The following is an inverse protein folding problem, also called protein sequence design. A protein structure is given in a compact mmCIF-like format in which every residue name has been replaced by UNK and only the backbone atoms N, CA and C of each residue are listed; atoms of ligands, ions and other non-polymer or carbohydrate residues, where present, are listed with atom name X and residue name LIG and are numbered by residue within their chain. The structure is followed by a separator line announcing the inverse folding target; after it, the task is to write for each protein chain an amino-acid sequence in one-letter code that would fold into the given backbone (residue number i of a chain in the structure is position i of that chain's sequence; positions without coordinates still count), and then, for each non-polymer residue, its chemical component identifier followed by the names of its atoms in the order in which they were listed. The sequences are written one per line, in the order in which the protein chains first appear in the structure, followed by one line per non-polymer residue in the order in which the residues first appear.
data_IF_837574707222
#
_entry.id   IF_837574707222
#
_cell.length_a   1.000
_cell.length_b   1.000
_cell.length_c   1.000
_cell.angle_alpha   90.00
_cell.angle_beta   90.00
_cell.angle_gamma   90.00
#
_symmetry.space_group_name_H-M   'P 1'
#
loop_
_entity.id
_entity.type
_entity.pdbx_description
1 polymer ?
#
# COMPACT_ATOMS: atom_id res chain seq x y z
N UNK A 1 26.50 29.61 -66.13
CA UNK A 1 26.72 30.80 -65.12
C UNK A 1 25.41 30.21 -64.32
N UNK A 2 25.28 30.34 -63.04
CA UNK A 2 23.77 30.52 -61.99
C UNK A 2 24.37 28.56 -61.27
N UNK A 3 25.17 28.85 -60.22
CA UNK A 3 25.46 27.79 -59.13
C UNK A 3 24.60 28.28 -58.34
N UNK A 4 23.43 27.46 -57.84
CA UNK A 4 22.57 27.81 -56.59
C UNK A 4 23.23 27.03 -55.29
N UNK A 5 23.49 28.21 -54.71
CA UNK A 5 24.14 27.29 -53.08
C UNK A 5 22.83 27.48 -52.38
N UNK A 6 21.73 26.12 -52.05
CA UNK A 6 20.87 26.10 -50.99
C UNK A 6 21.93 25.79 -49.18
N UNK A 7 21.70 26.80 -48.78
CA UNK A 7 22.50 26.07 -47.28
C UNK A 7 21.44 25.37 -46.37
N UNK A 8 21.91 24.53 -46.51
CA UNK A 8 21.08 23.71 -45.29
C UNK A 8 21.71 23.91 -43.70
N UNK A 9 20.76 24.72 -42.75
CA UNK A 9 20.99 24.39 -41.51
C UNK A 9 20.77 23.39 -41.02
N UNK A 10 21.89 22.56 -40.37
CA UNK A 10 21.53 21.54 -39.53
C UNK A 10 21.45 22.06 -38.14
N UNK A 11 20.43 21.82 -37.56
CA UNK A 11 19.78 21.78 -36.11
C UNK A 11 20.61 20.52 -35.45
N UNK A 12 21.47 20.98 -34.55
CA UNK A 12 21.76 19.64 -33.44
C UNK A 12 20.58 18.90 -32.98
N UNK A 13 20.11 17.70 -32.94
CA UNK A 13 19.42 17.01 -32.19
C UNK A 13 19.85 16.54 -30.80
N UNK A 14 19.15 17.13 -29.74
CA UNK A 14 19.59 17.23 -28.20
C UNK A 14 19.92 15.77 -28.04
N UNK A 15 20.74 15.20 -27.82
CA UNK A 15 20.95 13.62 -27.10
C UNK A 15 20.48 14.06 -25.75
N UNK A 16 19.28 13.28 -25.16
CA UNK A 16 19.32 13.00 -24.25
C UNK A 16 19.37 11.85 -23.33
N UNK A 17 20.64 12.13 -22.41
CA UNK A 17 21.48 10.77 -22.05
C UNK A 17 20.19 9.47 -21.66
N UNK A 18 21.24 8.58 -21.12
CA UNK A 18 20.19 7.24 -20.40
C UNK A 18 20.08 7.95 -18.88
N UNK A 19 18.60 8.15 -18.69
CA UNK A 19 18.11 8.80 -17.80
C UNK A 19 18.44 7.77 -16.33
N UNK A 20 18.84 8.17 -15.41
CA UNK A 20 19.02 7.00 -13.98
C UNK A 20 18.04 6.20 -13.81
N UNK A 21 19.22 5.10 -14.08
CA UNK A 21 18.31 3.85 -13.02
C UNK A 21 17.73 3.91 -11.82
N UNK A 22 16.43 4.22 -11.50
CA UNK A 22 15.84 4.28 -11.22
C UNK A 22 15.81 2.67 -9.60
N UNK A 23 17.10 2.56 -9.10
CA UNK A 23 17.89 1.49 -8.41
C UNK A 23 16.71 0.52 -7.99
N UNK A 24 16.77 -0.17 -8.43
CA UNK A 24 16.40 -1.85 -8.10
C UNK A 24 16.17 -2.36 -6.91
N UNK A 25 15.86 -1.22 -6.00
CA UNK A 25 16.02 -1.11 -4.50
C UNK A 25 14.61 -2.14 -4.19
N UNK A 26 14.45 -3.69 -3.83
CA UNK A 26 13.48 -4.15 -3.51
C UNK A 26 12.58 -2.87 -2.75
N UNK A 27 11.28 -2.87 -3.25
CA UNK A 27 10.24 -2.32 -2.73
C UNK A 27 10.33 -2.74 -0.90
N UNK A 28 11.12 -2.23 -0.12
CA UNK A 28 10.38 -2.44 1.19
C UNK A 28 8.96 -2.69 1.21
N UNK A 29 8.37 -3.83 1.69
CA UNK A 29 7.13 -4.15 2.30
C UNK A 29 6.73 -3.21 3.55
N UNK A 30 5.43 -1.86 2.77
CA UNK A 30 5.50 -1.28 4.00
C UNK A 30 4.53 -2.34 5.24
N UNK A 31 4.23 -2.36 6.05
CA UNK A 31 3.65 -3.34 7.01
C UNK A 31 2.06 -2.65 6.65
N UNK A 32 1.64 -3.38 6.84
CA UNK A 32 -0.05 -3.05 6.77
C UNK A 32 -0.18 -2.06 7.94
N UNK A 33 -0.99 -0.61 7.44
CA UNK A 33 -0.71 0.65 8.57
C UNK A 33 -1.64 0.37 9.37
N UNK A 34 -1.57 0.68 10.74
CA UNK A 34 -2.37 0.83 11.69
C UNK A 34 -3.79 1.05 11.25
N UNK A 35 -4.97 0.44 11.52
CA UNK A 35 -6.03 0.88 11.83
C UNK A 35 -6.34 2.30 12.40
N UNK A 36 -7.38 3.75 11.11
CA UNK A 36 -7.01 4.88 12.22
C UNK A 36 -8.72 5.15 11.72
N UNK A 37 -8.76 6.70 12.24
CA UNK A 37 -10.15 7.32 12.17
C UNK A 37 -9.82 8.68 12.46
N UNK A 38 -10.55 9.55 11.36
CA UNK A 38 -10.84 10.73 11.81
C UNK A 38 -12.33 11.04 12.20
N UNK A 39 -11.98 12.40 13.03
CA UNK A 39 -13.45 12.68 13.59
C UNK A 39 -12.96 14.17 13.06
N UNK A 40 -13.71 15.46 12.49
CA UNK A 40 -13.42 16.73 12.29
C UNK A 40 -15.13 17.39 12.76
N UNK A 41 -15.06 18.69 13.44
CA UNK A 41 -15.70 19.91 13.77
C UNK A 41 -15.26 21.44 12.59
N UNK A 42 -16.30 22.39 13.42
CA UNK A 42 -15.59 23.11 12.79
C UNK A 42 -14.10 24.21 13.78
N UNK A 43 -14.21 23.77 14.85
CA UNK A 43 -12.97 23.72 15.93
C UNK A 43 -11.75 23.15 15.99
N UNK A 44 -11.60 21.98 15.34
CA UNK A 44 -11.38 20.75 15.96
C UNK A 44 -10.95 19.83 14.86
N UNK A 45 -9.74 18.85 14.68
CA UNK A 45 -9.67 17.89 14.26
C UNK A 45 -9.34 16.86 15.15
N UNK A 46 -9.79 15.55 14.96
CA UNK A 46 -9.17 14.45 15.96
C UNK A 46 -8.89 13.16 14.94
N UNK A 47 -7.48 12.65 15.50
CA UNK A 47 -6.93 11.72 14.52
C UNK A 47 -6.92 10.51 15.78
N UNK A 48 -7.36 9.19 15.62
CA UNK A 48 -7.14 8.01 16.11
C UNK A 48 -6.59 6.74 15.52
N UNK A 49 -5.64 6.29 16.67
CA UNK A 49 -4.74 4.85 15.56
C UNK A 49 -5.01 3.95 16.72
N UNK A 50 -5.36 2.84 15.90
CA UNK A 50 -5.35 1.64 17.00
C UNK A 50 -3.81 0.82 16.96
N UNK A 51 -3.68 0.75 18.05
CA UNK A 51 -2.45 -0.54 17.92
C UNK A 51 -3.02 -1.53 18.92
N UNK A 52 -3.87 -3.05 18.64
CA UNK A 52 -4.09 -3.82 19.51
C UNK A 52 -5.16 -3.07 20.55
N UNK A 53 -4.69 -3.16 21.70
CA UNK A 53 -5.90 -2.44 22.55
C UNK A 53 -5.82 -1.29 22.91
N UNK A 54 -4.62 -0.61 22.40
CA UNK A 54 -4.42 0.91 22.84
C UNK A 54 -4.92 1.36 21.49
N UNK A 55 -5.62 2.44 21.73
CA UNK A 55 -5.55 3.96 21.10
C UNK A 55 -5.29 5.09 21.72
N UNK A 56 -4.72 5.75 20.65
CA UNK A 56 -3.21 6.87 20.67
C UNK A 56 -4.54 7.84 19.71
N UNK A 57 -5.11 9.12 20.45
CA UNK A 57 -5.61 10.43 19.90
C UNK A 57 -4.86 11.62 19.74
N UNK A 58 -4.53 12.16 18.61
CA UNK A 58 -4.13 13.32 18.37
C UNK A 58 -5.66 14.35 18.25
N UNK A 59 -5.10 15.52 18.59
CA UNK A 59 -6.25 16.67 18.64
C UNK A 59 -5.65 18.22 18.17
N UNK A 60 -6.22 18.30 17.31
CA UNK A 60 -5.32 19.49 16.73
C UNK A 60 -6.52 20.36 16.32
N UNK A 61 -6.13 21.97 15.91
CA UNK A 61 -7.00 23.28 15.79
C UNK A 61 -7.39 22.53 14.19
N UNK A 62 -8.26 22.86 13.81
CA UNK A 62 -8.74 22.54 12.52
C UNK A 62 -7.98 24.14 11.56
N UNK A 63 -8.01 25.04 12.19
CA UNK A 63 -7.61 26.39 11.20
C UNK A 63 -5.93 26.09 10.78
N UNK A 64 -5.25 25.42 12.13
CA UNK A 64 -3.98 25.59 11.63
C UNK A 64 -3.23 24.59 12.00
N UNK A 65 -4.09 23.16 12.24
CA UNK A 65 -3.40 22.19 12.87
C UNK A 65 -2.42 22.38 14.08
N UNK A 66 -2.49 23.22 14.99
CA UNK A 66 -1.88 23.02 15.99
C UNK A 66 -2.52 22.05 17.03
N UNK A 67 -1.62 21.33 18.03
CA UNK A 67 -1.96 21.05 18.95
C UNK A 67 -2.81 21.47 20.03
N UNK A 68 -4.23 20.90 20.62
CA UNK A 68 -4.71 22.15 21.09
C UNK A 68 -4.18 21.51 23.11
N UNK A 69 -4.03 22.57 23.57
CA UNK A 69 -3.91 22.35 24.46
C UNK A 69 -5.10 22.47 25.79
N UNK A 70 -4.72 21.87 27.08
CA UNK A 70 -5.55 21.86 28.21
C UNK A 70 -6.93 21.45 27.73
N UNK A 71 -7.10 20.67 26.70
CA UNK A 71 -8.41 19.90 26.78
C UNK A 71 -8.46 18.44 27.20
N UNK A 72 -9.64 18.10 27.26
CA UNK A 72 -10.98 16.85 28.13
C UNK A 72 -11.03 16.20 26.95
N UNK A 73 -10.86 15.08 27.06
CA UNK A 73 -11.76 14.48 26.41
C UNK A 73 -12.66 13.31 26.80
N UNK A 74 -13.63 13.15 26.20
CA UNK A 74 -15.00 11.95 26.40
C UNK A 74 -14.73 11.12 25.47
N UNK A 75 -14.34 10.23 25.37
CA UNK A 75 -14.59 9.10 24.18
C UNK A 75 -16.05 8.09 24.75
N UNK A 76 -16.82 7.88 23.28
CA UNK A 76 -17.39 6.78 23.62
C UNK A 76 -17.29 6.06 21.88
N UNK A 77 -16.90 4.77 21.97
CA UNK A 77 -16.18 3.27 21.00
C UNK A 77 -17.55 2.75 20.93
N UNK A 78 -17.98 2.44 20.04
CA UNK A 78 -18.90 1.01 19.66
C UNK A 78 -20.11 0.99 20.85
N UNK A 79 -20.49 1.96 21.07
CA UNK A 79 -21.17 2.93 22.32
C UNK A 79 -21.55 2.66 23.64
N UNK A 80 -19.91 2.59 23.55
CA UNK A 80 -19.40 2.33 25.48
C UNK A 80 -18.72 3.47 25.50
N UNK A 81 -18.68 4.24 26.75
CA UNK A 81 -17.97 5.19 27.18
C UNK A 81 -16.37 5.01 28.01
N UNK A 82 -15.37 4.91 27.64
CA UNK A 82 -14.22 5.01 27.55
C UNK A 82 -13.39 5.96 28.22
N UNK A 83 -12.53 5.64 29.79
CA UNK A 83 -11.87 6.84 30.15
C UNK A 83 -10.49 7.03 29.39
N UNK A 84 -10.37 8.67 29.34
CA UNK A 84 -9.64 8.99 27.85
C UNK A 84 -7.95 9.42 29.25
N UNK A 85 -6.79 9.24 28.96
CA UNK A 85 -5.62 9.87 29.57
C UNK A 85 -4.92 10.79 28.70
N UNK A 86 -4.83 11.94 29.09
CA UNK A 86 -4.05 12.70 28.35
C UNK A 86 -2.46 12.63 28.67
N UNK A 87 -1.67 12.81 28.14
CA UNK A 87 -0.37 12.38 27.46
C UNK A 87 0.95 13.34 27.81
N UNK A 88 0.23 14.22 27.19
CA UNK A 88 1.27 15.23 26.02
C UNK A 88 -0.22 16.44 25.47
N UNK A 89 0.68 17.74 25.04
CA UNK A 89 -0.32 18.68 24.73
C UNK A 89 -0.92 18.35 23.34
N UNK A 90 -2.66 17.90 23.10
CA UNK A 90 -3.12 17.48 22.27
C UNK A 90 -3.06 16.42 21.84
N UNK A 91 -2.19 15.19 23.12
CA UNK A 91 -1.64 13.72 22.96
C UNK A 91 -2.43 13.14 23.99
N UNK A 92 -3.37 12.27 23.87
CA UNK A 92 -4.23 11.31 24.62
C UNK A 92 -4.22 9.48 24.19
N UNK A 93 -4.11 9.11 25.31
CA UNK A 93 -3.95 7.55 24.92
C UNK A 93 -5.34 6.51 25.89
N UNK A 94 -5.86 5.40 25.24
CA UNK A 94 -7.34 4.94 25.88
C UNK A 94 -6.85 3.30 25.75
N UNK A 95 -6.68 2.68 26.98
CA UNK A 95 -6.84 1.39 27.10
C UNK A 95 -8.17 1.04 27.12
N UNK A 96 -8.42 -0.24 25.58
CA UNK A 96 -9.14 -0.92 25.76
C UNK A 96 -9.36 -2.13 26.38
N UNK A 97 -10.52 -2.48 27.06
CA UNK A 97 -10.54 -3.90 28.14
C UNK A 97 -10.27 -5.22 27.38
N UNK A 98 -10.53 -5.19 25.99
CA UNK A 98 -10.40 -6.43 24.58
C UNK A 98 -10.34 -5.42 23.48
N UNK A 99 -9.63 -6.46 22.55
CA UNK A 99 -9.66 -5.65 21.28
C UNK A 99 -11.30 -5.87 20.46
N UNK A 100 -10.88 -4.86 20.00
CA UNK A 100 -12.13 -4.77 18.83
C UNK A 100 -12.54 -5.39 17.90
N UNK A 101 -13.43 -6.04 17.58
CA UNK A 101 -14.07 -7.15 16.42
C UNK A 101 -14.00 -6.76 15.25
N UNK A 102 -13.46 -7.38 14.24
CA UNK A 102 -13.56 -6.85 12.86
C UNK A 102 -14.51 -5.80 12.37
N UNK A 103 -14.82 -5.37 11.52
CA UNK A 103 -16.01 -4.30 11.07
C UNK A 103 -15.67 -2.96 11.83
N UNK A 104 -16.65 -2.04 11.37
CA UNK A 104 -16.85 -0.74 11.46
C UNK A 104 -17.35 -0.15 13.19
N UNK A 105 -16.83 0.67 13.42
CA UNK A 105 -17.45 1.27 15.07
C UNK A 105 -17.20 2.41 15.15
N UNK A 106 -18.25 3.04 15.55
CA UNK A 106 -19.08 4.12 15.48
C UNK A 106 -18.03 4.92 16.87
N UNK A 107 -17.42 6.24 16.31
CA UNK A 107 -16.59 6.56 17.37
C UNK A 107 -17.42 8.39 17.53
N UNK A 108 -17.15 8.50 18.57
CA UNK A 108 -18.06 9.78 19.01
C UNK A 108 -16.86 10.02 20.38
N UNK A 109 -16.48 11.66 20.06
CA UNK A 109 -15.47 12.50 20.54
C UNK A 109 -16.15 13.58 21.39
N UNK A 110 -16.40 13.86 22.69
CA UNK A 110 -16.53 15.55 23.24
C UNK A 110 -15.16 15.78 24.04
N UNK A 111 -15.26 17.03 22.51
CA UNK A 111 -13.53 17.90 22.85
C UNK A 111 -14.50 19.00 24.09
N UNK A 112 -13.83 19.20 25.15
CA UNK A 112 -14.09 20.08 26.32
C UNK A 112 -12.65 20.49 26.48
N UNK A 113 -12.83 22.13 26.25
CA UNK A 113 -12.04 23.29 26.59
C UNK A 113 -12.19 24.09 27.49
N UNK A 114 -11.64 25.34 27.99
CA UNK A 114 -11.71 26.12 28.49
C UNK A 114 -12.63 27.19 27.85
N UNK A 115 -12.93 27.30 26.65
CA UNK A 115 -13.63 27.96 25.92
C UNK A 115 -14.44 27.72 24.98
N UNK A 116 -15.00 26.28 24.99
CA UNK A 116 -16.02 25.45 23.82
C UNK A 116 -16.28 24.68 24.41
N UNK A 117 -17.33 23.45 24.72
CA UNK A 117 -17.31 22.12 24.03
C UNK A 117 -17.67 22.12 22.77
N UNK A 118 -17.39 20.60 21.93
CA UNK A 118 -17.51 20.52 20.94
C UNK A 118 -17.83 18.78 20.65
N UNK A 119 -18.71 18.47 19.33
CA UNK A 119 -18.77 16.89 19.42
C UNK A 119 -18.43 16.81 18.02
N UNK A 120 -17.44 15.62 18.52
CA UNK A 120 -16.97 14.83 17.01
C UNK A 120 -17.42 13.87 16.89
N UNK A 121 -17.73 13.68 15.49
CA UNK A 121 -18.35 11.87 15.26
C UNK A 121 -17.34 11.58 14.15
N UNK A 122 -17.09 10.13 14.22
CA UNK A 122 -16.10 9.46 13.02
C UNK A 122 -16.63 8.18 13.45
N UNK A 123 -15.80 7.54 12.45
CA UNK A 123 -15.62 5.72 12.27
C UNK A 123 -14.22 5.39 12.24
N UNK A 124 -14.39 3.91 13.17
CA UNK A 124 -13.08 3.14 13.23
C UNK A 124 -13.38 2.10 12.21
N UNK A 125 -12.71 2.23 11.53
CA UNK A 125 -13.32 0.51 10.19
C UNK A 125 -11.93 -0.39 10.72
N UNK A 126 -12.29 -1.85 10.78
CA UNK A 126 -11.51 -2.85 11.03
C UNK A 126 -11.29 -3.71 10.07
N UNK A 127 -10.69 -3.72 8.89
CA UNK A 127 -11.10 -5.11 8.11
C UNK A 127 -9.44 -5.34 7.69
N UNK A 128 -9.38 -6.86 7.84
CA UNK A 128 -7.74 -7.30 7.10
C UNK A 128 -7.81 -6.56 5.99
N UNK A 129 -6.78 -5.76 5.79
CA UNK A 129 -6.10 -5.88 4.66
C UNK A 129 -6.02 -7.06 3.61
N UNK A 130 -6.76 -7.18 2.33
CA UNK A 130 -6.46 -7.98 1.57
C UNK A 130 -5.02 -8.20 0.43
N UNK A 131 -4.13 -7.51 1.50
CA UNK A 131 -2.91 -7.97 0.89
C UNK A 131 -1.95 -9.14 1.16
N UNK A 132 -2.34 -10.11 1.53
CA UNK A 132 -1.39 -11.74 1.54
C UNK A 132 -1.25 -12.05 -0.02
N UNK A 133 -1.93 -11.44 -1.39
CA UNK A 133 -1.95 -11.86 -2.40
C UNK A 133 -0.22 -11.61 -3.03
N UNK A 134 0.68 -11.26 -2.06
CA UNK A 134 2.19 -11.29 -2.89
C UNK A 134 2.75 -12.98 -2.93
N UNK A 135 2.36 -13.57 -1.99
CA UNK A 135 2.89 -15.09 -1.66
C UNK A 135 2.14 -15.91 -3.00
N UNK A 136 0.69 -15.73 -3.17
CA UNK A 136 0.19 -16.45 -3.93
C UNK A 136 0.73 -16.48 -5.16
N UNK A 137 0.74 -15.19 -5.69
CA UNK A 137 1.29 -14.96 -6.90
C UNK A 137 2.48 -15.69 -7.64
N UNK A 138 3.40 -15.51 -6.56
CA UNK A 138 5.13 -16.39 -7.02
C UNK A 138 4.71 -17.77 -7.04
N UNK A 139 4.01 -18.35 -6.20
CA UNK A 139 3.87 -19.83 -6.56
C UNK A 139 3.04 -20.17 -7.71
N UNK A 140 1.80 -19.28 -8.07
CA UNK A 140 1.12 -19.05 -9.41
C UNK A 140 2.14 -18.88 -10.65
N UNK A 141 3.15 -18.07 -10.57
CA UNK A 141 3.90 -17.86 -11.97
C UNK A 141 5.25 -19.13 -11.45
N UNK A 142 5.74 -19.67 -10.94
CA UNK A 142 6.28 -20.59 -10.46
C UNK A 142 5.53 -22.10 -11.06
N UNK A 143 4.50 -22.56 -10.97
CA UNK A 143 3.64 -23.38 -11.57
C UNK A 143 3.46 -23.36 -13.13
N UNK A 144 3.04 -22.28 -13.47
CA UNK A 144 2.99 -21.65 -15.21
C UNK A 144 4.13 -22.10 -15.56
N UNK A 145 5.10 -21.38 -15.36
CA UNK A 145 6.82 -21.55 -16.06
C UNK A 145 6.94 -23.01 -15.51
N UNK A 146 6.66 -23.54 -14.77
CA UNK A 146 6.99 -25.39 -14.97
C UNK A 146 6.49 -25.86 -15.60
N UNK A 147 5.11 -25.74 -15.92
CA UNK A 147 4.14 -25.94 -17.21
C UNK A 147 4.80 -25.82 -18.64
N UNK A 148 5.37 -24.90 -18.54
CA UNK A 148 5.90 -24.40 -19.62
C UNK A 148 6.86 -25.06 -20.31
N UNK A 149 7.91 -25.35 -19.66
CA UNK A 149 9.00 -26.29 -19.49
C UNK A 149 8.85 -27.56 -19.83
N UNK A 150 8.14 -28.03 -19.19
CA UNK A 150 8.01 -29.63 -19.60
C UNK A 150 6.88 -29.86 -21.23
N UNK A 151 5.95 -28.86 -21.12
CA UNK A 151 5.43 -29.10 -22.63
C UNK A 151 6.57 -29.09 -23.58
N UNK A 152 7.44 -27.43 -23.00
CA UNK A 152 8.72 -27.83 -24.19
C UNK A 152 9.29 -28.88 -24.94
N UNK A 153 9.82 -29.50 -23.09
CA UNK A 153 10.77 -30.74 -22.78
C UNK A 153 10.03 -31.56 -23.72
N UNK A 154 8.61 -31.84 -23.60
CA UNK A 154 7.90 -33.53 -24.55
C UNK A 154 7.71 -32.82 -25.67
N UNK A 155 7.76 -31.85 -26.34
CA UNK A 155 7.88 -31.18 -27.78
C UNK A 155 9.16 -31.67 -28.53
N UNK A 156 10.13 -31.23 -27.75
CA UNK A 156 11.26 -31.26 -28.31
C UNK A 156 11.84 -33.12 -28.39
N UNK A 157 11.28 -33.15 -27.57
CA UNK A 157 11.58 -35.18 -27.33
C UNK A 157 10.47 -35.58 -28.47
N UNK A 158 9.71 -35.16 -28.86
CA UNK A 158 8.72 -35.73 -29.62
C UNK A 158 9.91 -35.55 -30.98
N UNK A 159 9.44 -34.50 -31.68
CA UNK A 159 10.48 -34.03 -32.34
C UNK A 159 11.73 -34.87 -32.49
N UNK A 160 12.66 -34.87 -32.21
CA UNK A 160 14.04 -35.62 -31.84
C UNK A 160 13.15 -37.23 -32.39
N UNK A 161 12.28 -37.76 -31.96
CA UNK A 161 11.78 -38.96 -32.15
C UNK A 161 10.98 -39.43 -32.89
N UNK A 162 10.55 -38.27 -33.79
CA UNK A 162 10.25 -38.35 -35.67
C UNK A 162 11.29 -38.68 -36.31
N UNK A 163 12.21 -37.31 -36.11
CA UNK A 163 13.42 -37.44 -37.01
C UNK A 163 14.24 -38.41 -36.73
N UNK A 164 14.80 -39.05 -35.45
CA UNK A 164 15.50 -40.35 -35.76
C UNK A 164 15.28 -41.22 -35.77
N UNK A 165 14.08 -41.48 -35.96
CA UNK A 165 13.87 -42.93 -36.34
C UNK A 165 13.65 -43.10 -38.39
N UNK A 166 14.64 -42.37 -38.86
CA UNK A 166 15.83 -42.41 -40.42
C UNK A 166 16.86 -43.58 -40.11
N UNK A 167 16.11 -44.62 -40.05
CA UNK A 167 17.53 -45.48 -40.06
C UNK A 167 18.18 -46.05 -41.47
N UNK A 168 19.48 -46.34 -41.59
CA UNK A 168 20.82 -46.09 -42.91
C UNK A 168 20.07 -47.08 -43.72
N UNK A 169 20.01 -46.18 -44.86
CA UNK A 169 19.46 -47.05 -46.40
C UNK A 169 21.07 -48.03 -46.70
N UNK A 170 20.74 -49.46 -46.51
CA UNK A 170 21.66 -50.19 -46.60
C UNK A 170 22.42 -49.88 -47.90
N UNK A 171 23.12 -49.81 -48.11
CA UNK A 171 23.89 -49.89 -49.48
C UNK A 171 25.10 -51.32 -49.39
N UNK A 172 25.38 -51.70 -50.19
CA UNK A 172 24.93 -52.18 -51.58
C UNK A 172 25.63 -53.92 -51.67
N UNK A 173 25.51 -54.65 -52.34
CA UNK A 173 26.27 -55.38 -52.21
C UNK A 173 27.48 -55.25 -53.81
N UNK A 174 28.81 -56.47 -53.26
CA UNK A 174 29.56 -56.97 -54.09
C UNK A 174 30.69 -57.64 -53.52
#
# INVERSE_FOLDING_TARGET
MGLTVLTLSLTPSSWAGPGHDHGDTPAMTEGAASPRFTAVSESFELVGILQGKQLTLYLDQSADNSPVPDARLELELAGQKIPVQAQGVGEFVVSLAQELPPGQHAVMVTVVTARETDLLAGELDLHEDEHSHAQTGLLAWLLYAGLALLILALSVWGLRRRFGRRHPFLGGAA
#
